data_IF_295242439091
#
_entry.id   IF_295242439091
#
_cell.length_a   1.000
_cell.length_b   1.000
_cell.length_c   1.000
_cell.angle_alpha   90.00
_cell.angle_beta   90.00
_cell.angle_gamma   90.00
#
_symmetry.space_group_name_H-M   'P 1'
#
loop_
_entity.id
_entity.type
_entity.pdbx_description
1 polymer ?
#
# COMPACT_ATOMS: atom_id res chain seq x y z
N UNK A 1 -0.11 16.05 28.98
CA UNK A 1 0.50 17.07 27.53
C UNK A 1 0.06 16.56 26.48
N UNK A 2 -0.72 16.90 25.06
CA UNK A 2 -0.93 15.68 24.29
C UNK A 2 0.66 15.72 23.51
N UNK A 3 0.73 14.04 23.62
CA UNK A 3 1.77 13.34 23.19
C UNK A 3 1.99 13.79 21.91
N UNK A 4 2.15 14.83 21.05
CA UNK A 4 1.76 15.53 19.42
C UNK A 4 2.31 16.67 19.56
N UNK A 5 2.85 16.65 18.14
CA UNK A 5 3.03 18.59 17.98
C UNK A 5 1.77 18.36 17.00
N UNK A 6 1.10 19.95 17.11
CA UNK A 6 -0.46 20.42 16.54
C UNK A 6 0.23 20.88 15.24
N UNK A 7 1.26 21.35 14.70
CA UNK A 7 2.16 21.72 13.66
C UNK A 7 1.80 23.22 13.20
N UNK A 8 0.62 23.91 14.36
CA UNK A 8 0.13 25.30 13.95
C UNK A 8 -1.00 25.19 12.68
N UNK A 9 -1.50 23.91 12.75
CA UNK A 9 -2.59 23.44 11.79
C UNK A 9 -3.76 22.91 12.53
N UNK A 10 -4.99 23.13 11.70
CA UNK A 10 -6.31 22.42 12.22
C UNK A 10 -6.09 20.54 11.97
N UNK A 11 -6.78 19.96 12.58
CA UNK A 11 -6.58 18.45 12.89
C UNK A 11 -6.57 17.67 11.25
N UNK A 12 -7.75 18.00 10.39
CA UNK A 12 -7.54 17.58 9.04
C UNK A 12 -6.55 17.45 8.39
N UNK A 13 -6.27 18.81 8.12
CA UNK A 13 -5.14 19.72 7.42
C UNK A 13 -3.64 18.81 7.62
N UNK A 14 -3.83 18.89 9.46
CA UNK A 14 -2.26 18.62 10.13
C UNK A 14 -2.20 17.09 9.71
N UNK A 15 -3.00 15.96 9.58
CA UNK A 15 -2.80 14.63 9.29
C UNK A 15 -2.90 14.39 7.74
N UNK A 16 -3.59 15.06 7.10
CA UNK A 16 -2.96 14.76 5.93
C UNK A 16 -1.65 15.32 5.34
N UNK A 17 -1.24 16.36 5.69
CA UNK A 17 0.44 16.73 5.27
C UNK A 17 0.76 15.15 5.96
N UNK A 18 0.90 14.93 6.84
CA UNK A 18 1.97 13.73 7.38
C UNK A 18 1.76 12.63 6.77
N UNK A 19 0.07 12.11 6.58
CA UNK A 19 0.36 10.98 5.61
C UNK A 19 1.12 11.23 4.53
N UNK A 20 1.17 12.78 3.37
CA UNK A 20 1.55 13.09 2.56
C UNK A 20 3.23 12.69 2.32
N UNK A 21 3.98 13.24 3.32
CA UNK A 21 5.46 13.08 3.84
C UNK A 21 5.63 11.76 4.41
N UNK A 22 4.55 11.04 4.71
CA UNK A 22 5.10 10.09 4.85
C UNK A 22 4.88 8.86 3.81
N UNK A 23 3.76 8.89 3.24
CA UNK A 23 3.71 8.30 1.52
C UNK A 23 5.14 8.66 0.70
N UNK A 24 5.85 9.88 0.72
CA UNK A 24 6.65 10.46 -0.10
C UNK A 24 8.10 9.52 0.35
N UNK A 25 8.09 9.64 1.83
CA UNK A 25 9.20 8.58 2.54
C UNK A 25 9.42 6.97 2.37
N UNK A 26 8.19 6.48 1.72
CA UNK A 26 8.21 5.52 1.75
C UNK A 26 8.02 4.63 0.45
N UNK A 27 8.20 5.85 -0.81
CA UNK A 27 8.03 5.51 -2.09
C UNK A 27 9.44 5.98 -2.81
N UNK A 28 10.02 7.23 -2.71
CA UNK A 28 11.29 7.61 -2.24
C UNK A 28 12.49 7.22 -1.75
N UNK A 29 12.28 6.90 -0.42
CA UNK A 29 13.42 7.03 0.62
C UNK A 29 13.38 7.31 1.69
N UNK A 30 13.81 8.82 0.68
CA UNK A 30 14.18 10.31 1.66
C UNK A 30 13.28 11.39 1.33
N UNK A 31 12.96 12.20 2.31
CA UNK A 31 12.57 13.49 2.22
C UNK A 31 12.67 14.95 3.10
N UNK A 32 12.89 15.78 2.02
CA UNK A 32 13.47 16.89 2.66
C UNK A 32 12.60 17.69 3.55
N UNK A 33 12.36 18.20 4.66
CA UNK A 33 11.34 18.78 5.12
C UNK A 33 11.75 19.88 6.98
N UNK A 34 10.79 20.22 6.99
CA UNK A 34 11.06 21.30 8.60
C UNK A 34 11.32 20.26 9.69
N UNK A 35 12.37 20.11 10.31
CA UNK A 35 12.76 19.16 11.62
C UNK A 35 11.49 19.10 12.44
N UNK A 36 10.98 19.84 12.68
CA UNK A 36 9.60 19.89 13.36
C UNK A 36 7.97 18.95 12.91
N UNK A 37 8.51 18.81 11.33
CA UNK A 37 7.71 17.31 10.61
C UNK A 37 7.84 16.03 10.62
N UNK A 38 9.60 16.57 10.46
CA UNK A 38 10.25 15.36 9.96
C UNK A 38 10.38 14.00 11.46
N UNK A 39 10.25 15.06 12.66
CA UNK A 39 9.94 14.28 13.71
C UNK A 39 8.81 13.47 13.54
N UNK A 40 7.46 14.34 13.51
CA UNK A 40 6.18 13.89 13.44
C UNK A 40 5.62 12.73 12.68
N UNK A 41 6.94 12.78 11.99
CA UNK A 41 6.26 11.39 9.85
C UNK A 41 7.06 10.01 10.70
N UNK A 42 8.18 10.79 11.18
CA UNK A 42 9.43 9.87 11.40
C UNK A 42 8.50 8.58 12.37
N UNK A 43 7.84 9.28 13.86
CA UNK A 43 6.90 8.32 14.71
C UNK A 43 5.95 7.55 13.66
N UNK A 44 5.38 8.06 13.08
CA UNK A 44 3.79 7.56 12.07
C UNK A 44 4.50 6.40 11.04
N UNK A 45 6.02 6.55 10.34
CA UNK A 45 6.26 5.74 9.91
C UNK A 45 7.00 4.52 10.36
N UNK A 46 8.24 4.90 11.11
CA UNK A 46 8.31 3.81 12.68
C UNK A 46 7.06 2.51 12.67
N UNK A 47 6.12 3.14 13.38
CA UNK A 47 5.31 2.13 13.47
C UNK A 47 4.02 1.17 12.21
N UNK A 48 4.19 1.88 11.53
CA UNK A 48 3.54 1.51 9.82
C UNK A 48 4.63 0.49 9.41
N UNK A 49 6.26 0.65 9.13
CA UNK A 49 7.01 -0.03 9.23
C UNK A 49 7.19 -1.27 9.96
N UNK A 50 7.35 -0.98 11.06
CA UNK A 50 7.18 -2.35 12.05
C UNK A 50 5.69 -3.74 12.42
N UNK A 51 4.77 -2.69 12.03
CA UNK A 51 3.46 -3.74 11.51
C UNK A 51 3.48 -4.50 10.13
N UNK A 52 4.13 -3.79 9.42
CA UNK A 52 4.39 -4.27 7.92
C UNK A 52 5.52 -4.98 8.13
N UNK A 53 6.51 -5.28 8.75
CA UNK A 53 7.79 -6.27 8.99
C UNK A 53 7.30 -7.40 9.73
N UNK A 54 5.95 -7.10 11.09
CA UNK A 54 5.72 -8.29 11.41
C UNK A 54 4.95 -9.43 10.92
N UNK A 55 3.99 -8.51 9.90
CA UNK A 55 3.05 -9.09 9.18
C UNK A 55 3.60 -9.48 7.63
N UNK A 56 4.92 -9.40 7.34
CA UNK A 56 5.01 -9.53 5.79
C UNK A 56 4.90 -10.47 5.12
N UNK A 57 4.88 -11.93 5.57
CA UNK A 57 4.65 -12.95 5.04
C UNK A 57 3.57 -13.34 5.29
N UNK A 58 2.39 -13.28 5.83
CA UNK A 58 1.30 -13.79 6.86
C UNK A 58 0.22 -14.12 5.57
N UNK A 59 -0.02 -15.16 4.99
CA UNK A 59 -0.76 -15.52 3.86
C UNK A 59 -1.74 -16.88 4.13
N UNK A 60 -3.24 -17.07 3.82
CA UNK A 60 -4.09 -18.09 3.87
C UNK A 60 -4.14 -18.14 2.48
N UNK A 61 -3.86 -19.43 2.07
CA UNK A 61 -4.65 -20.17 0.95
C UNK A 61 -6.02 -20.10 0.97
N UNK A 62 -6.74 -19.59 -0.49
CA UNK A 62 -8.65 -19.84 -0.19
C UNK A 62 -8.74 -20.38 -1.45
N UNK A 63 -9.24 -21.26 -2.14
CA UNK A 63 -9.69 -22.27 -3.33
C UNK A 63 -10.81 -20.88 -3.94
N UNK A 64 -10.78 -20.25 -4.85
CA UNK A 64 -11.76 -19.54 -5.59
C UNK A 64 -12.51 -20.32 -6.99
N UNK A 65 -13.99 -20.44 -7.02
CA UNK A 65 -14.45 -20.56 -8.62
C UNK A 65 -14.07 -19.93 -9.38
N UNK A 66 -13.77 -19.96 -10.34
CA UNK A 66 -13.44 -19.08 -11.69
C UNK A 66 -14.08 -20.07 -12.56
N UNK A 67 -15.70 -19.44 -13.10
CA UNK A 67 -15.82 -19.51 -14.11
C UNK A 67 -15.01 -19.48 -15.89
N UNK A 68 -14.58 -20.09 -16.36
CA UNK A 68 -14.15 -19.87 -17.70
C UNK A 68 -14.80 -20.70 -18.51
N UNK A 69 -15.22 -19.99 -20.26
CA UNK A 69 -15.45 -20.70 -21.11
C UNK A 69 -14.42 -21.74 -21.54
N UNK A 70 -15.55 -22.94 -21.80
CA UNK A 70 -14.73 -23.87 -22.29
C UNK A 70 -14.36 -23.57 -23.69
N UNK A 71 -12.95 -24.19 -24.26
CA UNK A 71 -12.73 -23.94 -25.15
C UNK A 71 -12.06 -25.32 -26.06
N UNK A 72 -12.40 -25.36 -27.49
CA UNK A 72 -11.93 -26.14 -27.94
C UNK A 72 -10.56 -26.61 -28.41
N UNK A 73 -9.76 -27.43 -29.06
CA UNK A 73 -8.76 -27.64 -29.20
C UNK A 73 -8.01 -26.44 -30.03
N UNK A 74 -8.49 -26.19 -30.58
CA UNK A 74 -8.19 -24.99 -31.70
C UNK A 74 -8.31 -23.47 -30.82
N UNK A 75 -8.54 -23.50 -29.69
CA UNK A 75 -8.83 -22.46 -28.63
C UNK A 75 -9.92 -21.24 -29.14
N UNK A 76 -11.17 -21.76 -29.23
CA UNK A 76 -12.33 -21.34 -29.69
C UNK A 76 -13.12 -21.70 -28.99
N UNK A 77 -14.39 -20.91 -28.37
CA UNK A 77 -15.24 -20.79 -27.63
C UNK A 77 -16.36 -22.31 -27.50
N UNK A 78 -16.33 -23.19 -27.11
CA UNK A 78 -17.38 -23.79 -27.24
C UNK A 78 -18.93 -23.04 -26.89
N UNK A 79 -19.92 -23.15 -28.09
CA UNK A 79 -21.40 -22.97 -27.81
C UNK A 79 -22.40 -23.97 -27.95
N UNK A 80 -23.19 -23.58 -26.73
CA UNK A 80 -24.28 -24.44 -26.44
C UNK A 80 -25.75 -23.40 -27.28
N UNK A 81 -26.63 -24.04 -27.56
CA UNK A 81 -27.76 -23.47 -27.98
C UNK A 81 -28.87 -23.48 -26.62
N UNK A 82 -29.30 -22.31 -26.21
CA UNK A 82 -30.13 -21.98 -24.92
C UNK A 82 -31.52 -21.64 -25.96
N UNK A 83 -33.00 -22.37 -25.29
CA UNK A 83 -33.89 -21.30 -25.49
C UNK A 83 -34.14 -20.33 -24.33
N UNK A 84 -35.20 -19.03 -25.07
CA UNK A 84 -35.49 -17.98 -24.54
C UNK A 84 -36.76 -18.08 -24.20
N UNK A 85 -37.33 -17.62 -22.91
CA UNK A 85 -38.72 -17.91 -22.67
C UNK A 85 -39.80 -17.65 -23.47
N UNK A 86 -39.62 -16.26 -24.71
CA UNK A 86 -40.62 -16.88 -25.62
C UNK A 86 -39.92 -17.90 -26.88
N UNK A 87 -39.43 -19.10 -26.75
CA UNK A 87 -39.06 -20.14 -27.57
C UNK A 87 -38.13 -20.09 -28.92
N UNK A 88 -37.79 -18.51 -28.77
CA UNK A 88 -36.33 -18.09 -29.39
C UNK A 88 -35.34 -19.22 -29.17
N UNK A 89 -34.63 -19.24 -30.00
CA UNK A 89 -33.29 -20.44 -29.93
C UNK A 89 -32.10 -19.05 -29.94
N UNK A 90 -31.04 -18.83 -29.42
CA UNK A 90 -30.06 -18.36 -29.29
C UNK A 90 -28.54 -19.06 -28.56
N UNK A 91 -27.25 -19.10 -29.09
CA UNK A 91 -25.97 -19.27 -28.94
C UNK A 91 -25.66 -19.19 -27.57
N UNK A 92 -24.91 -19.57 -26.39
CA UNK A 92 -24.36 -19.38 -25.08
C UNK A 92 -23.30 -20.27 -25.00
N UNK A 93 -22.41 -18.87 -24.64
CA UNK A 93 -20.97 -19.66 -24.22
C UNK A 93 -20.85 -20.56 -23.22
N UNK A 94 -20.66 -21.83 -23.61
CA UNK A 94 -20.39 -22.69 -22.28
C UNK A 94 -19.42 -23.08 -21.30
N UNK A 95 -19.48 -22.87 -19.71
CA UNK A 95 -18.81 -22.43 -18.58
C UNK A 95 -18.19 -23.33 -17.97
N UNK A 96 -16.98 -23.90 -18.14
CA UNK A 96 -16.47 -24.38 -16.63
C UNK A 96 -15.85 -23.94 -15.44
N UNK A 97 -16.62 -24.79 -14.63
CA UNK A 97 -16.49 -23.95 -12.94
C UNK A 97 -14.93 -24.63 -12.52
N UNK A 98 -13.69 -23.85 -12.87
CA UNK A 98 -12.40 -24.39 -11.79
C UNK A 98 -12.18 -23.97 -11.13
N UNK A 99 -11.37 -24.81 -10.38
CA UNK A 99 -10.89 -24.50 -8.94
C UNK A 99 -9.77 -23.64 -8.78
N UNK A 100 -9.39 -22.71 -8.60
CA UNK A 100 -8.20 -21.56 -8.70
C UNK A 100 -7.69 -21.26 -7.59
N UNK A 101 -5.96 -22.38 -6.78
CA UNK A 101 -6.18 -21.65 -5.41
C UNK A 101 -5.29 -20.43 -6.02
N UNK A 102 -6.13 -19.43 -4.78
CA UNK A 102 -5.52 -17.80 -4.75
C UNK A 102 -4.36 -17.41 -3.42
N UNK A 103 -3.93 -17.00 -3.17
CA UNK A 103 -2.91 -16.68 -2.06
C UNK A 103 -3.42 -15.20 -1.47
N UNK A 104 -4.06 -15.52 -0.26
CA UNK A 104 -4.97 -14.04 0.28
C UNK A 104 -3.97 -13.85 1.51
N UNK A 105 -4.03 -12.67 1.80
CA UNK A 105 -3.99 -12.22 3.43
C UNK A 105 -4.54 -12.80 4.53
N UNK A 106 -3.72 -13.65 5.38
CA UNK A 106 -4.31 -13.95 6.62
C UNK A 106 -5.47 -12.31 7.31
N UNK A 107 -6.34 -12.91 8.40
CA UNK A 107 -7.20 -12.04 8.89
C UNK A 107 -5.91 -10.37 9.51
N UNK A 108 -4.60 -10.96 10.25
CA UNK A 108 -4.34 -9.91 10.62
C UNK A 108 -3.20 -9.15 9.75
N UNK A 109 -3.04 -9.77 8.75
CA UNK A 109 -1.81 -9.03 7.81
C UNK A 109 -3.07 -8.06 7.22
N UNK A 110 -4.24 -8.26 6.61
CA UNK A 110 -4.95 -7.98 6.13
C UNK A 110 -5.86 -6.37 7.29
N UNK A 111 -6.29 -6.55 8.56
CA UNK A 111 -6.07 -5.67 9.71
C UNK A 111 -4.78 -4.67 9.83
N UNK A 112 -3.64 -5.12 9.49
CA UNK A 112 -2.58 -4.53 9.69
C UNK A 112 -2.40 -3.68 7.87
N UNK A 113 -2.71 -4.17 6.85
CA UNK A 113 -2.94 -3.49 5.73
C UNK A 113 -4.03 -2.44 5.78
N UNK A 114 -4.94 -2.56 6.34
CA UNK A 114 -6.28 -1.31 6.50
C UNK A 114 -5.51 -0.52 7.65
N UNK A 115 -4.81 -0.54 8.61
CA UNK A 115 -4.47 0.51 9.07
C UNK A 115 -3.42 1.25 8.53
N UNK A 116 -2.76 0.67 7.33
CA UNK A 116 -1.41 1.44 6.50
C UNK A 116 -2.61 2.21 5.96
N UNK A 117 -3.73 1.33 5.20
CA UNK A 117 -4.37 2.10 3.60
C UNK A 117 -4.76 3.27 4.44
N UNK A 118 -5.08 3.46 5.88
CA UNK A 118 -5.54 5.06 6.57
C UNK A 118 -4.55 5.69 6.72
N UNK A 119 -3.63 5.63 6.89
CA UNK A 119 -2.56 6.62 6.70
C UNK A 119 -1.75 7.16 5.57
N UNK A 120 -1.93 6.23 4.54
CA UNK A 120 -1.03 6.58 3.22
C UNK A 120 -1.77 6.90 2.35
N UNK A 121 -1.94 7.87 1.27
CA UNK A 121 -2.62 8.40 -0.15
C UNK A 121 -1.55 7.80 -0.72
N UNK A 122 -2.67 7.63 -1.90
CA UNK A 122 -2.29 6.85 -3.47
C UNK A 122 -1.28 7.80 -4.25
N UNK A 123 -0.24 7.25 -4.67
CA UNK A 123 1.28 8.42 -5.16
C UNK A 123 1.08 7.82 -6.68
N UNK A 124 2.07 8.54 -7.53
CA UNK A 124 2.23 8.28 -8.96
C UNK A 124 3.95 8.63 -8.72
N UNK A 125 5.04 7.89 -9.38
CA UNK A 125 6.35 7.62 -9.79
C UNK A 125 6.14 9.28 -10.33
N UNK A 126 7.71 9.38 -10.60
CA UNK A 126 8.54 10.12 -11.36
C UNK A 126 7.87 10.19 -13.18
N UNK A 127 7.66 8.88 -13.40
CA UNK A 127 7.10 8.27 -14.85
C UNK A 127 5.54 8.51 -14.66
N UNK A 128 4.65 9.17 -13.58
CA UNK A 128 3.35 8.74 -13.97
C UNK A 128 2.83 7.84 -13.83
N UNK A 129 3.45 6.46 -13.66
CA UNK A 129 2.76 5.21 -13.12
C UNK A 129 2.12 5.17 -11.91
N UNK A 130 1.12 4.90 -11.41
CA UNK A 130 0.26 4.92 -10.32
C UNK A 130 0.86 3.65 -9.56
N UNK A 131 1.26 3.89 -7.90
CA UNK A 131 2.06 3.30 -7.32
C UNK A 131 1.13 2.54 -5.96
N UNK A 132 0.82 1.40 -5.73
CA UNK A 132 0.07 1.03 -4.62
C UNK A 132 1.15 1.12 -3.74
N UNK A 133 1.20 1.82 -2.76
CA UNK A 133 1.94 2.21 -1.47
C UNK A 133 1.82 1.47 -0.66
N UNK A 134 0.84 0.68 -0.42
CA UNK A 134 0.60 -0.54 0.91
C UNK A 134 1.37 -1.47 -0.41
N UNK A 135 0.91 -2.04 -1.34
CA UNK A 135 2.21 -2.81 -1.67
C UNK A 135 3.24 -2.92 -1.67
N UNK A 136 3.94 -1.64 -2.05
CA UNK A 136 5.26 -1.44 -1.84
C UNK A 136 6.07 -1.19 -0.76
N UNK A 137 5.44 -0.57 0.34
CA UNK A 137 5.32 -0.65 1.37
C UNK A 137 5.93 -2.36 2.19
N UNK A 138 4.97 -3.30 2.13
CA UNK A 138 4.92 -5.04 2.28
C UNK A 138 5.70 -5.40 1.56
N UNK A 139 6.01 -5.14 -0.15
CA UNK A 139 6.91 -6.18 -0.79
C UNK A 139 7.99 -5.84 -1.26
N UNK A 140 8.40 -4.59 -0.67
CA UNK A 140 9.86 -3.79 -1.46
C UNK A 140 10.43 -3.57 0.02
N UNK A 141 10.18 -2.46 1.35
CA UNK A 141 9.94 -2.00 2.13
C UNK A 141 10.07 -3.04 3.82
N UNK A 142 9.37 -4.13 3.99
CA UNK A 142 9.59 -4.66 5.09
C UNK A 142 10.11 -5.80 5.12
N UNK A 143 10.74 -6.31 3.54
CA UNK A 143 11.54 -7.46 3.83
C UNK A 143 13.19 -7.45 4.02
N UNK A 144 13.27 -5.49 3.48
CA UNK A 144 14.58 -5.19 3.90
C UNK A 144 14.99 -4.91 5.79
N UNK A 145 13.46 -5.02 6.49
CA UNK A 145 13.58 -4.37 7.72
C UNK A 145 13.99 -6.34 8.82
N UNK A 146 13.66 -7.12 8.15
CA UNK A 146 13.40 -8.49 8.97
C UNK A 146 14.19 -8.58 10.30
N UNK A 147 14.94 -8.31 9.97
CA UNK A 147 16.47 -8.43 10.90
C UNK A 147 16.84 -7.18 12.41
N UNK A 148 15.93 -5.79 12.10
CA UNK A 148 16.05 -4.95 12.73
C UNK A 148 15.03 -4.86 13.61
N UNK A 149 15.05 -4.73 15.22
CA UNK A 149 14.13 -4.75 16.11
C UNK A 149 13.20 -3.37 16.35
N UNK A 150 14.16 -2.53 15.18
CA UNK A 150 13.85 -0.65 15.49
C UNK A 150 14.44 0.08 14.86
N UNK A 151 13.96 1.16 14.64
CA UNK A 151 14.89 2.83 14.02
C UNK A 151 15.25 2.35 12.57
N UNK A 152 13.87 3.04 12.07
CA UNK A 152 13.75 2.47 10.49
C UNK A 152 13.91 3.67 9.85
N UNK A 153 13.95 4.55 10.64
CA UNK A 153 14.34 5.74 10.23
C UNK A 153 15.25 7.13 10.17
N UNK A 154 15.88 7.48 9.92
CA UNK A 154 16.77 8.79 10.44
C UNK A 154 16.50 10.10 10.22
N UNK A 155 17.15 11.01 10.89
CA UNK A 155 16.74 12.35 10.77
C UNK A 155 18.52 13.12 10.34
N UNK A 156 18.42 13.24 9.36
CA UNK A 156 19.69 14.48 9.74
C UNK A 156 19.48 15.86 9.47
N UNK A 157 20.20 16.41 10.72
CA UNK A 157 19.85 18.19 10.30
C UNK A 157 20.94 18.92 9.11
N UNK A 158 19.66 20.24 8.55
CA UNK A 158 20.80 20.50 7.46
C UNK A 158 20.92 21.94 7.14
N UNK A 159 21.08 22.61 8.51
CA UNK A 159 20.90 23.56 8.53
C UNK A 159 19.39 24.49 8.78
N UNK A 160 19.42 25.86 8.88
CA UNK A 160 18.10 26.35 8.87
C UNK A 160 18.08 27.02 7.30
N UNK A 161 16.29 26.90 6.96
CA UNK A 161 16.30 27.24 5.45
C UNK A 161 16.35 28.93 5.39
N UNK A 162 16.89 29.50 4.42
CA UNK A 162 16.87 30.89 3.82
C UNK A 162 15.56 31.22 3.86
N UNK A 163 15.29 32.81 4.57
CA UNK A 163 13.73 33.32 4.56
C UNK A 163 13.45 33.28 5.76
N UNK A 164 12.90 32.39 6.29
CA UNK A 164 11.98 31.91 7.30
C UNK A 164 12.97 31.64 8.70
N UNK A 165 14.05 31.06 8.22
CA UNK A 165 15.36 30.36 9.38
C UNK A 165 14.89 29.61 10.18
N UNK A 166 13.91 28.52 9.23
CA UNK A 166 12.91 27.48 10.05
C UNK A 166 13.74 26.43 9.94
N UNK A 167 14.00 25.28 11.17
CA UNK A 167 15.20 24.39 11.53
C UNK A 167 14.33 23.48 10.28
N UNK A 168 15.37 22.81 9.14
CA UNK A 168 15.62 21.65 8.01
C UNK A 168 15.86 20.40 8.65
N UNK A 169 15.49 19.37 7.84
CA UNK A 169 15.94 17.85 8.15
C UNK A 169 15.72 17.18 7.04
N UNK A 170 16.49 16.75 6.53
CA UNK A 170 16.05 14.81 5.84
C UNK A 170 15.80 14.10 6.56
N UNK A 171 14.56 13.28 6.58
CA UNK A 171 13.89 12.34 6.94
C UNK A 171 13.74 10.47 5.84
N UNK A 172 15.30 9.99 6.18
CA UNK A 172 15.67 8.90 5.26
C UNK A 172 15.58 7.30 6.19
N UNK A 173 14.82 6.71 5.01
CA UNK A 173 15.16 5.32 5.51
C UNK A 173 16.14 4.61 5.70
N UNK A 174 17.03 3.90 6.58
CA UNK A 174 17.71 3.50 7.04
C UNK A 174 18.13 2.06 6.30
N UNK A 175 19.33 1.75 5.99
CA UNK A 175 19.98 0.56 4.84
C UNK A 175 20.06 -0.32 5.82
#
# INVERSE_FOLDING_TARGET
MPGYRRLGRETAARKSILKNLVTTLIVEGKVTTTETRAKEAARIAEKMIALAVKEYNNFTTREILTSQAKLDDKGRKVLRTATSKNERKYDVVEREIKKKTVQVDMPSRLAARRKVMAQMVETRDSKGKRINTVNHLFDTVAPRYINRPGGYTRIVKIGPRRGDAAPMAILELVD
#
